data_IF_292301286016
#
_entry.id   IF_292301286016
#
_cell.length_a   1.000
_cell.length_b   1.000
_cell.length_c   1.000
_cell.angle_alpha   90.00
_cell.angle_beta   90.00
_cell.angle_gamma   90.00
#
_symmetry.space_group_name_H-M   'P 1'
#
loop_
_entity.id
_entity.type
_entity.pdbx_description
1 polymer ?
#
# COMPACT_ATOMS: atom_id res chain seq x y z
N UNK A 1 1.85 5.96 11.70
CA UNK A 1 2.84 6.23 12.73
C UNK A 1 4.15 5.77 12.32
N UNK A 2 4.27 4.86 12.09
CA UNK A 2 5.44 4.16 12.37
C UNK A 2 6.21 4.89 11.49
N UNK A 3 5.89 4.69 10.01
CA UNK A 3 6.12 5.15 9.07
C UNK A 3 7.60 7.00 9.33
N UNK A 4 6.17 7.43 9.70
CA UNK A 4 6.51 8.99 10.33
C UNK A 4 7.78 8.46 10.90
N UNK A 5 8.02 7.64 12.30
CA UNK A 5 8.77 7.88 13.20
C UNK A 5 9.85 7.31 12.69
N UNK A 6 10.03 6.71 11.51
CA UNK A 6 11.36 6.49 10.58
C UNK A 6 12.03 7.69 9.72
N UNK A 7 11.03 8.64 9.63
CA UNK A 7 11.68 10.04 8.87
C UNK A 7 10.56 10.11 7.19
N UNK A 8 9.76 9.00 7.09
CA UNK A 8 8.95 9.43 5.91
C UNK A 8 8.19 10.48 6.33
N UNK A 9 7.96 11.27 4.89
CA UNK A 9 7.00 12.50 4.74
C UNK A 9 6.96 13.28 3.41
N UNK A 10 5.70 13.57 3.21
CA UNK A 10 4.67 13.17 3.72
C UNK A 10 3.78 12.18 3.38
N UNK A 11 2.98 11.67 4.38
CA UNK A 11 2.18 10.62 4.43
C UNK A 11 1.21 10.68 4.74
N UNK A 12 0.10 9.53 3.62
CA UNK A 12 -0.84 9.76 3.16
C UNK A 12 -1.77 8.65 3.48
N UNK A 13 -3.14 8.76 3.85
CA UNK A 13 -3.60 7.07 4.37
C UNK A 13 -4.87 7.51 3.41
N UNK A 14 -5.66 6.09 3.14
CA UNK A 14 -6.70 5.76 2.49
C UNK A 14 -7.38 5.09 3.66
N UNK A 15 -8.49 5.29 3.49
CA UNK A 15 -9.47 4.54 4.75
C UNK A 15 -11.02 4.53 4.13
N UNK A 16 -11.50 3.59 4.11
CA UNK A 16 -13.11 3.30 3.56
C UNK A 16 -14.23 3.27 4.16
N UNK A 17 -13.93 3.05 5.67
CA UNK A 17 -14.57 3.43 6.91
C UNK A 17 -14.70 4.54 7.83
N UNK A 18 -15.35 5.19 7.36
CA UNK A 18 -15.94 6.80 7.79
C UNK A 18 -15.87 6.59 9.01
N UNK A 19 -16.54 5.93 9.92
CA UNK A 19 -16.73 5.47 11.13
C UNK A 19 -15.12 5.06 11.98
N UNK A 20 -14.06 4.71 11.14
CA UNK A 20 -12.11 5.18 11.79
C UNK A 20 -12.17 6.60 11.32
N UNK A 21 -12.45 7.06 11.20
CA UNK A 21 -11.71 8.61 10.54
C UNK A 21 -11.80 9.17 11.88
N UNK A 22 -12.18 9.67 13.10
CA UNK A 22 -12.01 10.45 14.29
C UNK A 22 -10.54 9.48 15.08
N UNK A 23 -10.77 8.35 15.19
CA UNK A 23 -9.58 7.53 15.79
C UNK A 23 -8.77 7.81 15.21
N UNK A 24 -8.49 7.64 13.61
CA UNK A 24 -7.40 7.89 12.86
C UNK A 24 -6.79 9.21 12.95
N UNK A 25 -7.45 10.36 13.05
CA UNK A 25 -6.99 11.51 13.04
C UNK A 25 -6.33 11.64 14.74
N UNK A 26 -6.72 11.45 15.84
CA UNK A 26 -6.81 11.35 16.83
C UNK A 26 -5.05 10.63 17.23
N UNK A 27 -5.03 9.65 16.41
CA UNK A 27 -4.05 8.83 16.30
C UNK A 27 -2.59 9.99 15.88
N UNK A 28 -3.29 10.32 14.56
CA UNK A 28 -2.52 10.92 13.84
C UNK A 28 -2.20 12.66 14.53
N UNK A 29 -2.66 13.60 15.62
CA UNK A 29 -2.47 14.58 16.18
C UNK A 29 -1.26 14.16 16.37
N UNK A 30 -0.55 13.45 16.89
CA UNK A 30 0.54 13.18 17.57
C UNK A 30 1.96 13.16 16.24
N UNK A 31 1.68 12.74 15.44
CA UNK A 31 2.39 13.14 13.92
C UNK A 31 2.44 14.39 13.68
N UNK A 32 4.07 14.95 13.37
CA UNK A 32 4.22 16.44 13.08
C UNK A 32 4.73 16.27 11.51
N UNK A 33 4.87 15.16 11.39
CA UNK A 33 5.29 15.34 9.65
C UNK A 33 4.42 15.94 8.76
N UNK A 34 4.16 16.09 7.54
CA UNK A 34 3.16 16.34 7.03
C UNK A 34 2.26 15.24 6.73
N UNK A 35 1.22 14.93 6.89
CA UNK A 35 0.09 14.27 6.95
C UNK A 35 -1.39 13.84 5.97
N UNK A 36 -1.74 13.47 5.03
CA UNK A 36 -3.36 13.68 4.49
C UNK A 36 -4.12 12.17 5.09
N UNK A 37 -5.12 12.66 5.62
CA UNK A 37 -6.28 10.95 5.44
C UNK A 37 -6.97 11.17 4.25
N UNK A 38 -7.40 10.10 3.44
CA UNK A 38 -8.78 10.58 2.33
C UNK A 38 -9.34 9.16 2.99
N UNK A 39 -10.67 9.91 3.43
CA UNK A 39 -11.40 8.33 3.46
C UNK A 39 -12.55 8.21 2.25
N UNK A 40 -11.75 7.17 1.51
CA UNK A 40 -12.37 6.75 0.41
C UNK A 40 -12.35 5.16 0.33
N UNK A 41 -12.21 4.55 -1.42
CA UNK A 41 -12.20 3.27 -1.28
C UNK A 41 -10.88 3.15 -1.86
N UNK A 42 -10.18 2.68 -1.35
CA UNK A 42 -8.28 2.53 -2.18
C UNK A 42 -8.36 2.08 -3.39
N UNK A 43 -9.13 1.50 -4.45
CA UNK A 43 -9.04 1.65 -5.68
C UNK A 43 -9.55 2.69 -6.61
N UNK A 44 -10.45 3.53 -5.40
CA UNK A 44 -10.79 5.11 -5.84
C UNK A 44 -10.01 5.98 -5.88
N UNK A 45 -9.52 5.74 -4.84
CA UNK A 45 -8.28 6.47 -4.90
C UNK A 45 -7.20 6.39 -5.54
N UNK A 46 -6.71 5.05 -5.89
CA UNK A 46 -5.31 4.82 -7.04
C UNK A 46 -5.91 5.16 -8.30
N UNK A 47 -7.03 4.77 -9.29
CA UNK A 47 -7.96 5.64 -10.13
C UNK A 47 -7.42 7.27 -10.73
N UNK A 48 -8.15 7.60 -9.06
CA UNK A 48 -7.97 9.18 -9.49
C UNK A 48 -6.41 9.86 -8.68
N UNK A 49 -5.87 9.39 -8.16
CA UNK A 49 -4.63 9.89 -7.41
C UNK A 49 -3.40 10.82 -8.63
N UNK A 50 -3.53 11.93 -8.27
CA UNK A 50 -2.46 12.73 -8.76
C UNK A 50 -1.17 12.48 -8.61
N UNK A 51 -0.81 11.66 -7.33
CA UNK A 51 0.60 11.49 -6.37
C UNK A 51 1.24 10.14 -6.92
N UNK A 52 2.29 10.24 -6.73
CA UNK A 52 3.24 8.97 -6.99
C UNK A 52 4.05 8.78 -5.78
N UNK A 53 4.21 7.67 -5.16
CA UNK A 53 5.24 7.28 -3.66
C UNK A 53 6.07 6.60 -4.28
N UNK A 54 7.13 7.09 -3.19
CA UNK A 54 8.41 5.95 -2.72
C UNK A 54 8.34 4.83 -2.32
N UNK A 55 6.78 4.53 -1.40
CA UNK A 55 6.86 3.36 -0.57
C UNK A 55 4.75 3.31 -0.44
N UNK A 56 4.26 2.12 -1.18
CA UNK A 56 3.07 2.02 -0.89
C UNK A 56 2.71 0.51 -0.15
N UNK A 57 2.22 0.83 1.25
CA UNK A 57 1.89 -0.65 2.12
C UNK A 57 0.33 -0.85 2.08
N UNK A 58 -0.40 -2.29 1.40
CA UNK A 58 -1.46 -2.22 1.43
C UNK A 58 -1.76 -2.98 2.68
N UNK A 59 -2.74 -3.38 3.50
CA UNK A 59 -2.91 -3.85 4.20
C UNK A 59 -4.72 -4.03 4.22
N UNK A 60 -5.14 -4.99 2.92
CA UNK A 60 -6.49 -5.10 2.83
C UNK A 60 -7.24 -5.85 4.00
N UNK A 61 -8.56 -5.90 4.57
CA UNK A 61 -9.28 -6.96 4.93
C UNK A 61 -9.17 -8.29 4.15
N UNK A 62 -8.77 -9.24 5.30
CA UNK A 62 -8.59 -10.16 4.63
C UNK A 62 -9.58 -11.25 3.72
N UNK A 63 -10.70 -10.94 4.24
CA UNK A 63 -11.90 -11.56 3.54
C UNK A 63 -11.87 -10.59 1.81
N UNK A 64 -11.35 -9.67 1.58
CA UNK A 64 -11.43 -9.15 0.36
C UNK A 64 -11.20 -9.94 -1.03
N UNK A 65 -12.26 -10.17 -1.85
CA UNK A 65 -11.38 -10.53 -2.82
C UNK A 65 -10.78 -9.61 -3.95
N UNK A 66 -9.73 -10.19 -4.78
CA UNK A 66 -9.35 -9.32 -5.85
C UNK A 66 -8.01 -8.54 -5.40
N UNK A 67 -7.62 -9.07 -4.64
CA UNK A 67 -6.24 -8.22 -3.81
C UNK A 67 -4.85 -8.27 -5.00
N UNK A 68 -5.12 -8.81 -6.08
CA UNK A 68 -4.26 -9.45 -7.12
C UNK A 68 -4.50 -7.98 -8.12
N UNK A 69 -5.57 -7.86 -7.97
CA UNK A 69 -6.29 -6.69 -9.01
C UNK A 69 -5.44 -5.10 -8.11
N UNK A 70 -5.66 -4.96 -6.97
CA UNK A 70 -4.55 -3.71 -6.45
C UNK A 70 -3.55 -3.35 -7.05
N UNK A 71 -2.56 -4.99 -7.41
CA UNK A 71 -1.31 -4.53 -7.38
C UNK A 71 -1.25 -3.98 -9.11
N UNK A 72 -2.17 -4.85 -10.00
CA UNK A 72 -2.38 -3.68 -10.70
C UNK A 72 -2.79 -3.06 -11.15
N UNK A 73 -3.66 -2.03 -10.40
CA UNK A 73 -3.99 -1.03 -10.68
C UNK A 73 -3.25 0.07 -10.44
N UNK A 74 -2.31 -0.37 -9.10
CA UNK A 74 -1.18 -0.05 -8.38
C UNK A 74 -0.28 0.42 -9.86
N UNK A 75 0.24 -0.84 -10.69
CA UNK A 75 1.14 -0.56 -11.61
C UNK A 75 0.84 -0.11 -12.38
N UNK A 76 -0.37 0.06 -13.28
CA UNK A 76 -0.84 0.38 -14.46
C UNK A 76 -1.96 2.24 -14.24
N UNK A 77 -1.80 3.01 -12.97
CA UNK A 77 -1.30 4.17 -12.50
C UNK A 77 -0.55 4.90 -12.12
N UNK A 78 0.75 3.81 -11.89
CA UNK A 78 2.44 4.48 -11.74
C UNK A 78 1.97 5.52 -10.37
N UNK A 79 1.50 4.75 -9.39
CA UNK A 79 1.02 5.18 -8.05
C UNK A 79 2.72 4.69 -7.26
N UNK A 80 3.06 3.82 -7.37
CA UNK A 80 4.93 3.87 -6.81
C UNK A 80 5.67 4.53 -8.02
N UNK A 81 6.53 5.47 -7.68
CA UNK A 81 7.89 5.91 -8.65
C UNK A 81 8.65 4.85 -9.12
N UNK A 82 9.31 4.80 -10.48
CA UNK A 82 10.28 3.92 -10.90
C UNK A 82 11.80 3.79 -9.41
N UNK A 83 11.84 2.78 -9.11
CA UNK A 83 12.76 2.09 -7.71
C UNK A 83 12.38 2.27 -6.74
N UNK A 84 11.06 2.74 -6.67
CA UNK A 84 10.08 2.59 -5.19
C UNK A 84 9.61 1.22 -4.74
N UNK A 85 8.87 0.74 -3.54
CA UNK A 85 8.57 -0.25 -3.30
C UNK A 85 6.70 -0.52 -3.04
N UNK A 86 5.97 -1.56 -3.50
CA UNK A 86 4.69 -1.98 -2.90
C UNK A 86 4.77 -2.92 -1.87
N UNK A 87 4.35 -2.91 -1.33
CA UNK A 87 4.56 -3.78 -0.09
C UNK A 87 2.69 -4.31 0.20
N UNK A 88 2.42 -5.59 0.48
CA UNK A 88 1.07 -5.78 0.42
C UNK A 88 1.08 -7.13 1.84
N UNK A 89 0.55 -6.54 2.62
CA UNK A 89 0.33 -7.89 3.74
C UNK A 89 -1.21 -8.65 3.42
N UNK A 90 -1.01 -10.10 3.27
CA UNK A 90 -2.22 -10.84 2.77
C UNK A 90 -1.49 -11.96 3.86
N UNK A 91 -3.14 -13.54 4.00
CA UNK A 91 -3.31 -14.60 4.44
C UNK A 91 -2.44 -15.70 3.53
N UNK A 92 -1.99 -16.13 4.40
CA UNK A 92 -0.72 -17.41 4.05
C UNK A 92 -2.30 -18.32 2.36
N UNK A 93 -2.94 -18.37 2.81
CA UNK A 93 -4.21 -19.26 1.88
C UNK A 93 -4.10 -18.43 0.47
N UNK A 94 -3.36 -17.27 0.51
CA UNK A 94 -3.70 -16.68 -1.35
C UNK A 94 -2.30 -16.49 -1.62
N UNK A 95 -1.44 -16.97 -0.67
CA UNK A 95 0.16 -17.19 -1.29
C UNK A 95 0.53 -17.90 -2.81
N UNK A 96 -0.48 -18.65 -2.86
CA UNK A 96 -0.35 -19.07 -4.63
C UNK A 96 -1.28 -18.18 -5.49
N UNK A 97 -2.35 -17.03 -5.46
CA UNK A 97 -2.96 -15.99 -6.24
C UNK A 97 -1.50 -14.81 -6.35
N UNK A 98 -0.31 -14.97 -5.96
CA UNK A 98 0.42 -13.98 -6.02
C UNK A 98 1.48 -13.92 -7.19
N UNK A 99 1.65 -12.92 -8.43
CA UNK A 99 2.60 -13.35 -9.18
C UNK A 99 4.26 -13.18 -8.51
N UNK A 100 4.86 -13.27 -9.32
CA UNK A 100 6.87 -12.84 -8.57
C UNK A 100 6.85 -11.66 -9.36
N UNK A 101 6.35 -11.75 -10.91
CA UNK A 101 7.03 -10.35 -11.93
C UNK A 101 5.46 -10.13 -12.30
N UNK A 102 5.32 -8.61 -12.16
CA UNK A 102 3.83 -8.07 -12.93
C UNK A 102 3.79 -6.67 -13.38
N UNK A 103 3.85 -6.20 -14.82
CA UNK A 103 3.59 -4.74 -15.18
C UNK A 103 4.74 -4.07 -14.45
N UNK A 104 5.99 -4.41 -14.69
CA UNK A 104 7.14 -3.39 -13.92
C UNK A 104 7.64 -3.44 -12.50
N UNK A 105 6.27 -4.64 -11.98
CA UNK A 105 7.15 -5.06 -9.95
C UNK A 105 7.68 -6.28 -10.38
N UNK A 106 8.77 -6.54 -9.80
CA UNK A 106 9.50 -7.63 -9.27
C UNK A 106 9.72 -8.00 -7.61
N UNK A 107 9.07 -9.05 -7.32
CA UNK A 107 9.06 -9.52 -6.24
C UNK A 107 10.72 -9.73 -5.51
N UNK A 108 11.13 -8.44 -4.47
CA UNK A 108 12.47 -8.71 -3.95
C UNK A 108 12.59 -9.32 -2.37
N UNK A 109 11.03 -9.41 -2.31
CA UNK A 109 11.33 -9.61 -0.53
C UNK A 109 9.83 -10.21 -0.57
N UNK A 110 10.26 -11.74 0.43
CA UNK A 110 8.48 -12.02 1.01
C UNK A 110 9.15 -13.16 2.62
N UNK A 111 8.39 -12.52 3.39
CA UNK A 111 7.99 -12.55 4.82
C UNK A 111 6.89 -13.59 5.17
N UNK A 112 7.16 -14.36 5.96
CA UNK A 112 6.12 -14.95 6.55
C UNK A 112 5.76 -15.11 7.74
N UNK A 113 4.95 -14.38 8.54
CA UNK A 113 4.58 -13.96 10.64
C UNK A 113 3.34 -15.16 10.65
N UNK A 114 3.16 -16.42 11.48
CA UNK A 114 2.56 -17.29 11.09
C UNK A 114 1.42 -16.89 10.33
N UNK A 115 0.38 -16.48 9.92
CA UNK A 115 -0.42 -17.15 8.90
C UNK A 115 -0.56 -15.86 8.08
N UNK A 116 0.44 -15.24 8.83
CA UNK A 116 0.42 -13.64 7.40
C UNK A 116 1.49 -13.64 6.85
N UNK A 117 1.54 -13.12 5.15
CA UNK A 117 2.36 -12.81 4.55
C UNK A 117 2.67 -11.71 4.11
N UNK A 118 3.99 -11.13 4.25
CA UNK A 118 4.07 -10.14 3.68
C UNK A 118 5.35 -10.29 2.21
N UNK A 119 4.57 -9.63 0.93
CA UNK A 119 5.43 -9.43 -0.15
C UNK A 119 5.77 -8.23 -0.59
N UNK A 120 7.13 -7.84 -0.41
CA UNK A 120 7.85 -6.50 -1.17
C UNK A 120 8.25 -7.11 -2.49
N UNK A 121 7.46 -5.84 -3.84
CA UNK A 121 7.76 -5.52 -5.15
C UNK A 121 8.25 -4.44 -5.22
N UNK A 122 9.30 -4.32 -6.39
CA UNK A 122 10.07 -2.67 -6.52
C UNK A 122 9.76 -2.89 -7.59
N UNK A 123 9.08 -1.59 -7.76
CA UNK A 123 8.95 -0.86 -9.50
C UNK A 123 10.09 -0.81 -10.52
N UNK A 124 10.06 -0.94 -11.62
CA UNK A 124 11.52 -1.06 -12.66
C UNK A 124 11.62 0.39 -13.15
N UNK A 125 13.09 0.65 -12.34
CA UNK A 125 13.37 1.67 -13.22
C UNK A 125 13.30 2.23 -14.43
N UNK A 126 12.49 3.33 -14.90
CA UNK A 126 12.80 3.53 -16.25
C UNK A 126 14.09 4.41 -16.67
N UNK A 127 14.80 3.97 -17.77
CA UNK A 127 16.11 4.04 -18.19
C UNK A 127 15.35 5.61 -19.25
#
# INVERSE_FOLDING_TARGET
IEAASRGASPIHLVEMDRGKKATIEKNLSFVEEEKKLFVMDAERYILSSLYSYDIVYADPPFPMDGKVNLLKNVASHHIVKPGGLFIIHYPVEEEKEWPEIMDGFSLCDKRKYGRSMIRMYKAEEKC
#
